data_IF_296523159448
#
_entry.id   IF_296523159448
#
_cell.length_a   1.000
_cell.length_b   1.000
_cell.length_c   1.000
_cell.angle_alpha   90.00
_cell.angle_beta   90.00
_cell.angle_gamma   90.00
#
_symmetry.space_group_name_H-M   'P 1'
#
loop_
_entity.id
_entity.type
_entity.pdbx_description
1 polymer ?
#
# COMPACT_ATOMS: atom_id res chain seq x y z
N UNK A 1 9.21 33.60 9.41
CA UNK A 1 7.94 33.10 9.38
C UNK A 1 8.45 31.97 10.22
N UNK A 2 7.86 31.24 10.92
CA UNK A 2 7.87 29.89 11.65
C UNK A 2 6.73 29.38 11.07
N UNK A 3 7.60 27.90 10.23
CA UNK A 3 6.57 27.18 9.01
C UNK A 3 5.49 26.66 10.37
N UNK A 4 4.11 26.34 10.42
CA UNK A 4 2.95 25.93 11.25
C UNK A 4 3.31 24.21 11.17
N UNK A 5 3.80 23.69 12.42
CA UNK A 5 4.08 21.90 12.30
C UNK A 5 3.02 20.95 11.70
N UNK A 6 1.86 21.33 11.86
CA UNK A 6 0.50 20.87 11.55
C UNK A 6 0.47 21.13 10.21
N UNK A 7 0.77 21.73 9.18
CA UNK A 7 0.79 21.98 7.80
C UNK A 7 1.89 21.33 7.18
N UNK A 8 2.92 21.48 7.68
CA UNK A 8 4.30 20.58 7.23
C UNK A 8 3.74 18.76 7.45
N UNK A 9 3.25 18.55 8.59
CA UNK A 9 2.83 17.02 8.72
C UNK A 9 1.82 16.83 7.79
N UNK A 10 0.74 18.09 7.75
CA UNK A 10 -0.51 17.68 6.42
C UNK A 10 0.19 17.32 4.88
N UNK A 11 0.95 18.07 4.58
CA UNK A 11 1.65 18.05 3.18
C UNK A 11 2.54 17.08 3.14
N UNK A 12 3.19 16.51 3.93
CA UNK A 12 4.08 14.91 4.24
C UNK A 12 2.76 13.74 3.99
N UNK A 13 1.91 14.14 5.03
CA UNK A 13 0.53 12.95 5.02
C UNK A 13 -0.05 13.04 3.79
N UNK A 14 -0.15 13.98 3.00
CA UNK A 14 -0.70 14.27 1.68
C UNK A 14 0.23 13.53 0.77
N UNK A 15 1.42 13.61 0.86
CA UNK A 15 2.41 13.39 -0.18
C UNK A 15 2.30 11.97 -0.40
N UNK A 16 2.22 11.81 0.87
CA UNK A 16 2.66 10.34 0.85
C UNK A 16 1.15 9.23 1.12
N UNK A 17 0.19 10.10 0.73
CA UNK A 17 -1.42 9.22 0.46
C UNK A 17 -1.54 9.26 -0.92
N UNK A 18 -0.98 10.45 -1.84
CA UNK A 18 -0.96 10.32 -3.52
C UNK A 18 0.16 9.09 -3.87
N UNK A 19 1.32 9.34 -3.10
CA UNK A 19 1.96 8.23 -3.78
C UNK A 19 1.37 6.46 -3.65
N UNK A 20 0.92 6.43 -2.14
CA UNK A 20 -0.13 5.02 -2.17
C UNK A 20 -1.58 4.74 -3.11
N UNK A 21 -1.66 6.35 -3.43
CA UNK A 21 -3.04 6.22 -4.19
C UNK A 21 -2.38 5.96 -5.95
N UNK A 22 -1.03 6.92 -5.81
CA UNK A 22 -0.40 6.18 -7.38
C UNK A 22 0.05 4.54 -7.60
N UNK A 23 0.18 4.20 -6.46
CA UNK A 23 0.40 2.84 -6.62
C UNK A 23 -0.61 1.89 -6.46
N UNK A 24 -2.02 1.98 -5.86
CA UNK A 24 -2.88 1.31 -5.95
C UNK A 24 -3.20 1.45 -7.17
N UNK A 25 -3.47 2.84 -8.02
CA UNK A 25 -3.67 2.77 -9.38
C UNK A 25 -3.16 2.32 -10.41
N UNK A 26 -1.78 2.28 -9.94
CA UNK A 26 -0.77 1.05 -10.80
C UNK A 26 -1.06 0.05 -10.71
N UNK A 27 -1.59 -0.99 -9.67
CA UNK A 27 -1.47 -2.23 -9.89
C UNK A 27 -3.19 -2.64 -10.24
N UNK A 28 -4.11 -1.69 -10.21
CA UNK A 28 -5.24 -2.13 -11.14
C UNK A 28 -5.09 -2.24 -11.99
N UNK A 29 -3.98 -1.15 -12.90
CA UNK A 29 -3.45 -1.62 -14.22
C UNK A 29 -3.06 -2.89 -14.29
N UNK A 30 -1.99 -3.11 -13.24
CA UNK A 30 -1.72 -4.44 -13.73
C UNK A 30 -2.64 -5.43 -13.99
N UNK A 31 -3.43 -5.71 -12.19
CA UNK A 31 -4.51 -6.47 -12.71
C UNK A 31 -5.94 -6.55 -13.99
N UNK A 32 -5.56 -5.39 -14.89
CA UNK A 32 -6.48 -5.34 -15.80
C UNK A 32 -5.86 -6.21 -17.19
N UNK A 33 -4.81 -6.26 -16.99
CA UNK A 33 -3.94 -7.06 -18.03
C UNK A 33 -3.29 -8.81 -17.56
N UNK A 34 -3.54 -9.15 -16.04
CA UNK A 34 -3.21 -10.15 -15.78
C UNK A 34 -4.69 -10.96 -15.65
N UNK A 35 -5.93 -10.37 -15.46
CA UNK A 35 -7.31 -10.86 -15.87
C UNK A 35 -7.64 -11.93 -16.25
N UNK A 36 -7.20 -12.22 -17.44
CA UNK A 36 -7.56 -12.95 -18.24
C UNK A 36 -6.70 -14.18 -18.88
N UNK A 37 -5.74 -13.90 -17.94
CA UNK A 37 -3.94 -15.04 -18.27
C UNK A 37 -3.67 -15.32 -16.94
N UNK A 38 -3.91 -15.35 -15.69
CA UNK A 38 -3.39 -15.68 -14.06
C UNK A 38 -4.56 -15.20 -13.37
N UNK A 39 -5.30 -15.80 -13.18
CA UNK A 39 -6.33 -15.46 -11.70
C UNK A 39 -5.61 -15.30 -10.93
N UNK A 40 -4.44 -16.13 -10.36
CA UNK A 40 -3.38 -16.11 -9.34
C UNK A 40 -2.80 -15.04 -9.34
N UNK A 41 -2.07 -14.70 -10.25
CA UNK A 41 -1.35 -13.10 -10.34
C UNK A 41 -2.69 -11.81 -10.55
N UNK A 42 -3.59 -12.10 -10.98
CA UNK A 42 -4.82 -10.90 -10.65
C UNK A 42 -5.15 -10.50 -9.47
N UNK A 43 -5.31 -11.62 -8.60
CA UNK A 43 -5.46 -11.64 -7.32
C UNK A 43 -4.81 -11.05 -6.44
N UNK A 44 -3.16 -11.37 -6.80
CA UNK A 44 -1.87 -10.62 -6.51
C UNK A 44 -2.05 -9.31 -6.44
N UNK A 45 -2.31 -8.46 -7.61
CA UNK A 45 -2.52 -7.63 -8.17
C UNK A 45 -3.64 -6.59 -7.44
N UNK A 46 -4.69 -7.25 -7.25
CA UNK A 46 -5.59 -6.68 -6.42
C UNK A 46 -5.46 -7.00 -5.19
N UNK A 47 -4.68 -7.58 -4.41
CA UNK A 47 -4.44 -8.04 -2.69
C UNK A 47 -3.04 -7.08 -2.58
N UNK A 48 -2.20 -6.48 -3.55
CA UNK A 48 -1.03 -5.40 -3.43
C UNK A 48 -1.86 -3.90 -3.60
N UNK A 49 -2.81 -3.82 -4.60
CA UNK A 49 -3.79 -2.94 -4.26
C UNK A 49 -4.42 -2.39 -3.33
N UNK A 50 -5.39 -2.99 -2.76
CA UNK A 50 -5.82 -3.09 -1.31
C UNK A 50 -4.99 -3.04 -0.27
N UNK A 51 -3.86 -3.06 0.15
CA UNK A 51 -2.78 -3.11 0.69
C UNK A 51 -2.47 -1.49 1.18
N UNK A 52 -2.25 -1.26 -0.43
CA UNK A 52 -1.87 0.55 -0.53
C UNK A 52 -3.23 1.38 -0.58
N UNK A 53 -4.31 1.15 -0.48
CA UNK A 53 -5.65 1.75 0.14
C UNK A 53 -5.87 1.97 2.01
N UNK A 54 -5.20 0.96 1.91
CA UNK A 54 -5.67 0.68 3.39
C UNK A 54 -4.19 1.47 4.70
N UNK A 55 -3.18 1.22 3.59
CA UNK A 55 -2.17 2.56 4.15
C UNK A 55 -2.82 3.89 4.23
N UNK A 56 -3.73 4.40 3.59
CA UNK A 56 -4.12 6.16 3.33
C UNK A 56 -5.56 5.73 4.34
N UNK A 57 -6.61 4.47 4.67
CA UNK A 57 -7.59 4.74 5.18
C UNK A 57 -7.08 4.64 6.60
N UNK A 58 -6.23 3.80 7.19
CA UNK A 58 -5.95 3.35 8.45
C UNK A 58 -5.73 2.14 8.45
N UNK A 59 -6.75 1.51 7.59
CA UNK A 59 -7.28 0.06 7.92
C UNK A 59 -5.93 -1.08 7.41
N UNK A 60 -5.75 -1.97 8.44
CA UNK A 60 -4.71 -2.70 8.31
C UNK A 60 -5.48 -4.02 8.73
N UNK A 61 -5.06 -5.26 7.22
CA UNK A 61 -5.70 -6.25 7.28
C UNK A 61 -4.86 -7.27 8.21
N UNK A 62 -5.39 -8.92 8.42
CA UNK A 62 -4.59 -9.58 9.12
C UNK A 62 -3.29 -9.75 8.49
N UNK A 63 -3.36 -9.79 7.07
CA UNK A 63 -2.08 -9.91 5.98
C UNK A 63 -1.03 -8.82 6.31
N UNK A 64 -1.13 -7.92 6.85
CA UNK A 64 -0.25 -6.59 7.12
C UNK A 64 -0.07 -6.61 8.49
N UNK A 65 -0.32 -7.37 9.57
CA UNK A 65 -0.46 -7.83 10.83
C UNK A 65 0.74 -8.50 10.62
N UNK A 66 0.54 -10.05 9.72
CA UNK A 66 1.69 -11.42 9.00
C UNK A 66 2.98 -10.14 8.88
N UNK A 67 2.70 -9.55 7.45
CA UNK A 67 3.97 -8.79 7.20
C UNK A 67 4.92 -8.20 8.18
N UNK A 68 3.76 -7.42 9.57
CA UNK A 68 4.61 -6.35 10.67
C UNK A 68 5.22 -7.72 11.50
N UNK A 69 4.36 -9.15 11.68
CA UNK A 69 5.08 -10.12 12.91
C UNK A 69 6.83 -10.54 12.19
N UNK A 70 6.15 -10.95 11.06
CA UNK A 70 7.02 -11.49 10.49
C UNK A 70 8.01 -10.73 9.81
N UNK A 71 8.14 -9.54 9.82
CA UNK A 71 9.38 -8.79 9.34
C UNK A 71 10.82 -8.73 10.43
N UNK A 72 10.26 -8.32 11.62
CA UNK A 72 11.37 -8.96 12.02
C UNK A 72 11.38 -10.06 12.88
N UNK A 73 11.02 -11.02 12.16
CA UNK A 73 11.61 -12.19 11.97
C UNK A 73 12.82 -12.53 11.15
N UNK A 74 14.33 -12.35 11.66
CA UNK A 74 15.75 -12.30 10.88
C UNK A 74 15.29 -13.57 10.10
N UNK A 75 15.38 -13.42 8.85
CA UNK A 75 15.74 -14.55 7.98
C UNK A 75 16.78 -15.01 8.23
N UNK A 76 17.19 -15.84 9.45
CA UNK A 76 18.29 -16.48 10.17
C UNK A 76 18.38 -17.61 9.88
N UNK A 77 18.72 -18.52 9.02
CA UNK A 77 19.22 -19.63 8.66
C UNK A 77 17.54 -21.09 9.00
#
# INVERSE_FOLDING_TARGET
RCGDPLADCASLAQSRHSLHLGHCVEELGHYGHECQRDLGLAAERLRVARRHLGRITGQVGTEDLLDVIFRDFCIGK
#
